data_IF_592147289870
#
_entry.id   IF_592147289870
#
_cell.length_a   1.000
_cell.length_b   1.000
_cell.length_c   1.000
_cell.angle_alpha   90.00
_cell.angle_beta   90.00
_cell.angle_gamma   90.00
#
_symmetry.space_group_name_H-M   'P 1'
#
loop_
_entity.id
_entity.type
_entity.pdbx_description
1 polymer ?
#
# COMPACT_ATOMS: atom_id res chain seq x y z
N UNK A 1 16.23 -2.03 -2.75
CA UNK A 1 14.56 -2.29 -3.31
C UNK A 1 14.53 -1.78 -4.86
N UNK A 2 16.01 -1.72 -5.48
CA UNK A 2 15.78 -0.81 -6.48
C UNK A 2 15.43 -0.96 -7.62
N UNK A 3 14.57 -2.19 -8.01
CA UNK A 3 14.00 -3.02 -9.38
C UNK A 3 12.44 -2.48 -9.91
N UNK A 4 11.27 -1.64 -9.13
CA UNK A 4 10.42 -1.75 -9.01
C UNK A 4 10.69 -0.27 -10.17
N UNK A 5 9.57 -0.37 -10.85
CA UNK A 5 9.50 1.17 -11.89
C UNK A 5 8.03 0.94 -11.96
N UNK A 6 7.24 2.64 -12.53
CA UNK A 6 6.45 2.91 -12.77
C UNK A 6 6.11 2.17 -13.96
N UNK A 7 4.52 1.83 -14.22
CA UNK A 7 3.51 0.87 -14.61
C UNK A 7 4.30 -0.34 -14.81
N UNK A 8 4.89 -1.11 -13.71
CA UNK A 8 4.98 -2.18 -13.46
C UNK A 8 3.67 -3.23 -13.16
N UNK A 9 3.04 -4.06 -13.27
CA UNK A 9 1.93 -4.47 -12.93
C UNK A 9 2.00 -5.23 -10.90
N UNK A 10 1.00 -4.94 -10.59
CA UNK A 10 1.25 -5.26 -9.23
C UNK A 10 0.18 -6.03 -8.62
N UNK A 11 -0.15 -7.08 -7.83
CA UNK A 11 -0.89 -7.73 -6.75
C UNK A 11 -1.57 -7.12 -5.57
N UNK A 12 -2.37 -7.08 -4.89
CA UNK A 12 -2.55 -6.48 -3.56
C UNK A 12 -3.54 -7.82 -3.39
N UNK A 13 -2.89 -8.64 -2.47
CA UNK A 13 -3.91 -9.63 -1.61
C UNK A 13 -4.17 -9.68 -0.23
N UNK A 14 -4.92 -9.08 0.44
CA UNK A 14 -5.26 -9.74 1.81
C UNK A 14 -6.74 -10.33 2.40
N UNK A 15 -6.86 -10.35 4.05
CA UNK A 15 -7.92 -10.88 4.24
C UNK A 15 -7.96 -10.03 6.01
N UNK A 16 -8.58 -8.97 5.92
CA UNK A 16 -8.63 -8.44 7.04
C UNK A 16 -10.01 -8.91 8.20
N UNK A 17 -9.75 -9.21 9.25
CA UNK A 17 -10.81 -9.62 10.32
C UNK A 17 -11.35 -10.81 10.27
N UNK A 18 -10.78 -12.19 9.62
CA UNK A 18 -10.95 -13.14 9.51
C UNK A 18 -12.04 -13.81 8.20
N UNK A 19 -12.07 -14.88 8.37
CA UNK A 19 -12.55 -15.75 6.88
C UNK A 19 -13.93 -14.84 6.56
N UNK A 20 -14.53 -14.09 6.88
CA UNK A 20 -15.49 -13.54 6.55
C UNK A 20 -14.89 -12.72 5.44
N UNK A 21 -14.14 -11.83 5.37
CA UNK A 21 -13.56 -11.27 4.10
C UNK A 21 -12.71 -11.79 3.43
N UNK A 22 -12.34 -12.99 3.57
CA UNK A 22 -11.00 -13.74 2.83
C UNK A 22 -10.96 -13.60 1.23
N UNK A 23 -10.28 -13.51 0.73
CA UNK A 23 -9.80 -13.48 -0.70
C UNK A 23 -9.86 -12.54 -1.32
N UNK A 24 -9.61 -11.17 -0.67
CA UNK A 24 -9.87 -10.02 -1.90
C UNK A 24 -8.34 -9.73 -2.34
N UNK A 25 -8.30 -9.84 -3.62
CA UNK A 25 -7.44 -9.95 -4.58
C UNK A 25 -7.82 -8.79 -5.90
N UNK A 26 -6.51 -7.47 -5.94
CA UNK A 26 -6.92 -6.23 -6.58
C UNK A 26 -5.86 -6.39 -7.49
N UNK A 27 -5.80 -5.78 -8.63
CA UNK A 27 -4.66 -5.56 -9.55
C UNK A 27 -4.54 -4.27 -9.96
N UNK A 28 -3.13 -4.03 -10.32
CA UNK A 28 -3.19 -2.53 -10.71
C UNK A 28 -1.48 -2.80 -11.06
N UNK A 29 -1.00 -0.96 -11.22
CA UNK A 29 0.02 -1.19 -11.26
C UNK A 29 0.68 -0.35 -10.86
N UNK A 30 2.66 -0.04 -10.17
CA UNK A 30 2.83 0.70 -9.85
C UNK A 30 2.69 2.11 -10.31
N UNK A 31 2.10 2.92 -9.81
CA UNK A 31 2.09 5.03 -10.13
C UNK A 31 3.66 5.09 -9.52
N UNK A 32 4.06 4.85 -8.59
CA UNK A 32 5.38 6.12 -8.13
C UNK A 32 6.25 4.84 -7.13
N UNK A 33 7.35 5.43 -7.19
CA UNK A 33 8.40 4.51 -6.16
C UNK A 33 9.30 4.83 -4.91
N UNK A 34 8.84 6.16 -4.92
CA UNK A 34 10.00 7.30 -3.86
C UNK A 34 9.16 8.36 -3.20
N UNK A 35 7.92 7.78 -2.54
CA UNK A 35 6.75 8.82 -2.25
C UNK A 35 7.54 9.06 -1.20
N UNK A 36 7.58 10.26 -0.05
CA UNK A 36 7.64 10.54 1.25
C UNK A 36 6.37 11.14 1.88
N UNK A 37 5.42 10.51 2.82
CA UNK A 37 4.55 10.94 3.37
C UNK A 37 4.87 11.44 4.88
N UNK A 38 4.64 12.86 5.18
CA UNK A 38 4.78 13.07 6.26
C UNK A 38 3.10 12.27 7.36
N UNK A 39 4.35 12.12 8.57
CA UNK A 39 3.18 11.42 9.88
C UNK A 39 2.95 11.79 10.50
N UNK A 40 1.90 12.46 11.30
CA UNK A 40 1.98 12.81 12.61
C UNK A 40 0.96 11.74 13.15
N UNK A 41 1.67 10.74 13.87
CA UNK A 41 0.71 9.92 14.73
C UNK A 41 0.19 9.96 15.98
N UNK A 42 0.59 11.45 16.46
CA UNK A 42 -0.04 11.87 18.09
C UNK A 42 -1.24 13.18 17.61
N UNK A 43 -1.05 13.30 16.32
CA UNK A 43 -2.15 14.56 16.44
C UNK A 43 -1.46 15.81 16.79
N UNK A 44 -1.16 16.58 16.96
CA UNK A 44 -0.10 17.43 17.78
C UNK A 44 0.25 18.77 16.68
N UNK A 45 0.14 18.53 15.07
CA UNK A 45 0.67 19.13 14.34
C UNK A 45 1.79 19.21 13.57
N UNK A 46 2.86 18.68 14.32
CA UNK A 46 4.19 18.13 13.96
C UNK A 46 4.22 16.79 13.26
N UNK A 47 5.24 16.88 12.61
CA UNK A 47 5.92 15.89 11.66
C UNK A 47 6.62 14.76 12.43
N UNK A 48 6.28 13.78 12.82
CA UNK A 48 7.03 12.74 13.36
C UNK A 48 8.18 12.35 12.58
N UNK A 49 7.84 12.00 11.53
CA UNK A 49 8.58 11.19 10.29
C UNK A 49 8.00 11.45 8.87
N UNK A 50 8.97 11.00 8.15
CA UNK A 50 8.26 10.68 6.84
C UNK A 50 8.53 9.03 6.14
N UNK A 51 7.13 8.72 6.15
CA UNK A 51 7.14 7.29 5.78
C UNK A 51 7.14 7.36 3.76
N UNK A 52 8.19 6.26 3.59
CA UNK A 52 8.53 6.27 2.44
C UNK A 52 7.62 4.86 1.75
N UNK A 53 6.88 4.72 1.01
CA UNK A 53 5.85 4.45 0.56
C UNK A 53 5.46 4.33 -1.12
N UNK A 54 5.58 2.91 -1.80
CA UNK A 54 5.36 2.57 -3.25
C UNK A 54 3.70 3.41 -2.93
N UNK A 55 3.30 3.91 -4.13
CA UNK A 55 2.33 4.01 -4.77
C UNK A 55 1.42 2.87 -6.00
N UNK A 56 0.11 2.93 -5.67
CA UNK A 56 -0.44 1.21 -7.03
C UNK A 56 -1.62 2.13 -6.98
N UNK A 57 -2.27 1.90 -8.23
CA UNK A 57 -3.75 2.36 -8.46
C UNK A 57 -4.68 1.13 -8.31
N UNK A 58 -3.54 -0.20 -7.95
CA UNK A 58 -4.81 -1.74 -7.33
C UNK A 58 -5.67 -0.80 -5.91
N UNK A 59 -6.82 -1.05 -6.12
CA UNK A 59 -7.87 -0.86 -4.87
C UNK A 59 -7.46 -1.20 -4.02
N UNK A 60 -7.20 -0.59 -2.97
CA UNK A 60 -6.58 -0.88 -1.26
C UNK A 60 -8.01 -0.76 -0.47
N UNK A 61 -8.48 -1.71 0.14
CA UNK A 61 -9.76 -1.28 0.85
C UNK A 61 -9.13 -2.25 2.32
N UNK A 62 -10.58 -2.33 3.64
CA UNK A 62 -10.24 -3.12 4.35
C UNK A 62 -9.90 -4.36 3.80
N UNK A 63 -10.84 -5.01 2.94
CA UNK A 63 -10.60 -6.26 2.54
C UNK A 63 -8.97 -6.88 2.29
N UNK A 64 -8.30 -6.04 1.47
CA UNK A 64 -6.26 -6.11 1.24
C UNK A 64 -5.23 -5.42 2.02
N UNK A 65 -6.07 -4.29 2.86
CA UNK A 65 -4.43 -3.27 3.59
C UNK A 65 -4.29 -4.15 4.37
N UNK A 66 -3.03 -3.80 4.64
CA UNK A 66 -2.24 -4.73 5.41
C UNK A 66 -1.58 -6.24 4.80
N UNK A 67 -2.24 -6.31 3.76
CA UNK A 67 -1.99 -7.74 2.94
C UNK A 67 -0.56 -7.55 2.38
N UNK A 68 -0.30 -8.40 1.84
CA UNK A 68 0.70 -8.58 0.53
C UNK A 68 0.65 -7.48 -0.66
N UNK A 69 1.67 -7.09 -1.30
CA UNK A 69 1.62 -6.00 -2.12
C UNK A 69 3.10 -6.56 -2.91
N UNK A 70 2.78 -7.61 -3.99
CA UNK A 70 3.58 -7.77 -5.09
C UNK A 70 3.79 -8.05 -6.65
N UNK A 71 5.23 -7.32 -6.82
CA UNK A 71 4.96 -7.22 -8.16
C UNK A 71 6.04 -8.06 -9.30
#
# INVERSE_FOLDING_TARGET
SDKVKPGEPVIAIGNPLGLQFSGSVTQGIISGTERAIPIDSNGDGQVDWNAEVIQTDAAINPGNSGGALIN
#
